data_IF_131301725048
#
_entry.id   IF_131301725048
#
_cell.length_a   1.000
_cell.length_b   1.000
_cell.length_c   1.000
_cell.angle_alpha   90.00
_cell.angle_beta   90.00
_cell.angle_gamma   90.00
#
_symmetry.space_group_name_H-M   'P 1'
#
loop_
_entity.id
_entity.type
_entity.pdbx_description
1 polymer ?
#
# COMPACT_ATOMS: atom_id res chain seq x y z
N UNK A 1 -39.83 41.98 -40.99
CA UNK A 1 -39.86 40.87 -39.84
C UNK A 1 -38.50 40.08 -40.46
N UNK A 2 -37.54 40.15 -40.24
CA UNK A 2 -36.32 39.96 -40.91
C UNK A 2 -34.58 40.18 -40.78
N UNK A 3 -34.50 41.25 -39.54
CA UNK A 3 -33.38 42.02 -39.01
C UNK A 3 -32.80 41.34 -37.37
N UNK A 4 -34.11 40.53 -36.68
CA UNK A 4 -33.77 40.02 -36.05
C UNK A 4 -33.46 38.70 -35.42
N UNK A 5 -33.77 37.81 -36.76
CA UNK A 5 -33.90 36.27 -37.09
C UNK A 5 -31.72 36.56 -36.99
N UNK A 6 -31.53 37.44 -37.77
CA UNK A 6 -29.79 37.37 -38.19
C UNK A 6 -28.86 37.92 -36.80
N UNK A 7 -29.21 38.56 -36.30
CA UNK A 7 -28.38 38.77 -34.75
C UNK A 7 -28.55 37.32 -33.77
N UNK A 8 -29.86 36.97 -34.15
CA UNK A 8 -29.28 35.34 -33.03
C UNK A 8 -29.08 34.50 -33.61
N UNK A 9 -28.59 34.26 -34.99
CA UNK A 9 -27.20 33.35 -36.30
C UNK A 9 -26.45 33.88 -35.52
N UNK A 10 -25.66 35.09 -35.77
CA UNK A 10 -24.54 36.05 -35.63
C UNK A 10 -23.84 35.69 -33.87
N UNK A 11 -25.05 35.77 -33.09
CA UNK A 11 -24.10 35.42 -31.55
C UNK A 11 -24.46 33.97 -31.29
N UNK A 12 -24.99 32.90 -31.70
CA UNK A 12 -24.91 31.84 -31.72
C UNK A 12 -23.21 31.39 -33.24
N UNK A 13 -23.03 31.96 -33.58
CA UNK A 13 -21.81 31.54 -34.44
C UNK A 13 -20.51 32.03 -33.77
N UNK A 14 -20.81 33.13 -33.53
CA UNK A 14 -20.06 33.96 -32.21
C UNK A 14 -19.31 32.96 -31.42
N UNK A 15 -20.48 32.88 -30.22
CA UNK A 15 -20.27 31.62 -28.83
C UNK A 15 -19.52 30.35 -29.80
N UNK A 16 -20.01 29.79 -30.92
CA UNK A 16 -19.66 28.62 -30.96
C UNK A 16 -18.12 28.78 -31.72
N UNK A 17 -17.45 29.64 -32.00
CA UNK A 17 -16.57 29.86 -32.64
C UNK A 17 -15.27 29.97 -31.44
N UNK A 18 -15.74 31.02 -30.33
CA UNK A 18 -15.25 31.26 -29.13
C UNK A 18 -14.73 30.23 -28.36
N UNK A 19 -15.90 29.24 -28.21
CA UNK A 19 -15.62 27.80 -27.56
C UNK A 19 -14.69 27.05 -28.24
N UNK A 20 -14.65 27.42 -29.70
CA UNK A 20 -13.49 25.87 -30.43
C UNK A 20 -12.56 27.01 -29.98
N UNK A 21 -11.98 28.11 -30.15
CA UNK A 21 -11.24 28.84 -30.21
C UNK A 21 -10.19 28.87 -28.38
N UNK A 22 -11.40 28.69 -27.50
CA UNK A 22 -10.84 28.74 -25.92
C UNK A 22 -10.21 27.17 -26.37
N UNK A 23 -10.95 26.21 -26.59
CA UNK A 23 -10.81 24.63 -26.43
C UNK A 23 -9.00 24.51 -26.93
N UNK A 24 -9.10 25.18 -27.99
CA UNK A 24 -7.49 25.05 -28.56
C UNK A 24 -6.68 25.76 -27.83
N UNK A 25 -6.54 26.70 -27.22
CA UNK A 25 -6.01 27.55 -25.96
C UNK A 25 -5.62 26.62 -25.30
N UNK A 26 -6.41 25.84 -24.56
CA UNK A 26 -6.69 24.62 -23.22
C UNK A 26 -5.43 23.48 -23.91
N UNK A 27 -5.60 23.44 -25.33
CA UNK A 27 -4.50 21.68 -25.65
C UNK A 27 -2.98 22.33 -25.63
N UNK A 28 -2.66 24.22 -26.26
CA UNK A 28 -1.37 24.41 -26.12
C UNK A 28 -0.93 24.26 -24.95
N UNK A 29 -1.52 24.12 -23.39
CA UNK A 29 -0.75 25.02 -22.31
C UNK A 29 -0.09 23.40 -21.52
N UNK A 30 0.31 22.27 -22.37
CA UNK A 30 -0.02 21.33 -21.93
C UNK A 30 1.59 20.55 -22.08
N UNK A 31 2.64 21.94 -22.59
CA UNK A 31 4.12 21.00 -22.96
C UNK A 31 5.53 21.68 -22.03
N UNK A 32 4.82 22.47 -20.80
CA UNK A 32 6.26 22.25 -20.19
C UNK A 32 6.48 21.66 -18.63
N UNK A 33 6.09 20.65 -18.22
CA UNK A 33 6.70 20.26 -16.92
C UNK A 33 6.93 18.25 -16.46
N UNK A 34 7.82 17.98 -17.61
CA UNK A 34 8.17 16.26 -17.52
C UNK A 34 9.32 15.61 -17.34
N UNK A 35 10.29 16.68 -16.51
CA UNK A 35 11.71 16.32 -16.17
C UNK A 35 11.78 16.22 -14.70
N UNK A 36 12.54 15.42 -14.19
CA UNK A 36 12.96 15.28 -12.42
C UNK A 36 11.75 13.90 -12.09
N UNK A 37 11.75 12.87 -12.60
CA UNK A 37 11.53 11.82 -11.54
C UNK A 37 11.76 10.49 -12.44
N UNK A 38 13.15 10.80 -12.46
CA UNK A 38 14.26 9.04 -13.26
C UNK A 38 15.04 8.83 -12.33
N UNK A 39 15.51 9.05 -10.93
CA UNK A 39 16.52 8.70 -10.48
C UNK A 39 16.23 8.82 -9.03
N UNK A 40 16.03 7.29 -9.05
CA UNK A 40 16.44 6.65 -7.63
C UNK A 40 16.50 5.09 -7.39
N UNK A 41 15.94 4.08 -8.58
CA UNK A 41 16.16 2.81 -8.89
C UNK A 41 17.33 2.35 -9.28
N UNK A 42 18.45 2.87 -8.48
CA UNK A 42 19.61 1.81 -8.40
C UNK A 42 19.78 1.16 -7.40
N UNK A 43 19.45 -0.65 -8.17
CA UNK A 43 19.58 -1.14 -6.87
C UNK A 43 20.71 -1.37 -7.00
N UNK A 44 21.48 -1.04 -5.72
CA UNK A 44 22.73 -1.01 -5.18
C UNK A 44 23.23 -2.73 -5.37
N UNK A 45 23.44 -3.42 -6.19
CA UNK A 45 24.09 -4.50 -5.89
C UNK A 45 25.91 -4.21 -5.41
N UNK A 46 25.28 -4.93 -4.30
CA UNK A 46 26.87 -4.86 -3.26
C UNK A 46 27.25 -5.92 -3.51
N UNK A 47 28.56 -6.02 -4.70
CA UNK A 47 29.66 -6.50 -4.59
C UNK A 47 30.86 -6.40 -4.12
N UNK A 48 30.57 -6.64 -2.59
CA UNK A 48 31.44 -6.57 -1.73
C UNK A 48 32.19 -7.75 -2.02
N UNK A 49 32.98 -7.79 -2.57
CA UNK A 49 34.76 -8.77 -2.44
C UNK A 49 35.03 -8.61 -1.13
N UNK A 50 35.04 -10.18 -1.16
CA UNK A 50 35.79 -11.00 0.21
C UNK A 50 37.06 -10.78 -0.21
N UNK A 51 37.65 -10.00 0.55
CA UNK A 51 38.92 -10.26 0.34
C UNK A 51 39.64 -11.56 1.54
N UNK A 52 40.44 -12.48 1.35
CA UNK A 52 41.05 -13.54 1.70
C UNK A 52 41.70 -13.15 2.57
N UNK A 53 41.73 -12.55 4.08
CA UNK A 53 43.01 -12.76 4.83
C UNK A 53 42.46 -14.16 5.80
N UNK A 54 43.86 -14.48 5.50
CA UNK A 54 44.36 -15.56 6.11
C UNK A 54 44.79 -15.34 7.18
N UNK A 55 44.17 -15.07 8.41
CA UNK A 55 44.68 -15.38 9.45
C UNK A 55 44.55 -16.68 10.16
N UNK A 56 45.69 -17.23 10.76
CA UNK A 56 45.75 -18.30 11.48
C UNK A 56 45.18 -18.11 12.78
N UNK A 57 44.02 -19.08 12.87
CA UNK A 57 43.62 -18.64 14.36
C UNK A 57 44.11 -20.24 15.12
N UNK A 58 44.78 -20.03 16.71
CA UNK A 58 45.08 -21.16 16.78
C UNK A 58 44.19 -21.58 17.28
N UNK A 59 44.36 -23.49 17.38
CA UNK A 59 42.93 -24.50 17.65
C UNK A 59 43.54 -24.53 19.31
N UNK A 60 42.62 -24.20 20.20
CA UNK A 60 42.25 -25.06 21.73
C UNK A 60 41.42 -24.45 22.07
N UNK A 61 40.13 -25.41 21.71
CA UNK A 61 38.93 -25.73 22.38
C UNK A 61 38.23 -27.28 22.79
N UNK A 62 38.76 -27.76 24.06
CA UNK A 62 38.22 -29.28 23.74
C UNK A 62 36.85 -28.66 24.42
N UNK A 63 35.90 -29.49 23.38
CA UNK A 63 34.64 -28.89 23.45
C UNK A 63 34.25 -30.63 23.47
N UNK A 64 33.11 -30.30 24.82
CA UNK A 64 32.66 -31.91 25.40
C UNK A 64 31.29 -31.92 24.32
N UNK A 65 31.40 -33.27 23.79
CA UNK A 65 30.22 -33.52 22.88
C UNK A 65 29.17 -33.58 23.31
N UNK A 66 28.50 -32.44 22.37
CA UNK A 66 27.01 -32.43 22.30
C UNK A 66 26.46 -33.51 21.78
N UNK A 67 25.99 -34.41 22.53
CA UNK A 67 24.83 -35.79 22.20
C UNK A 67 23.52 -35.33 21.04
N UNK A 68 23.69 -35.59 19.50
CA UNK A 68 23.27 -35.34 18.47
C UNK A 68 22.04 -35.54 19.00
N UNK A 69 20.54 -34.62 19.17
CA UNK A 69 19.17 -34.87 19.64
C UNK A 69 18.64 -35.10 18.13
N UNK A 70 18.29 -36.76 18.67
CA UNK A 70 17.04 -37.11 17.83
C UNK A 70 16.60 -35.83 16.83
N UNK A 71 16.97 -35.78 15.49
CA UNK A 71 15.69 -34.81 14.72
C UNK A 71 14.09 -35.25 14.72
N UNK A 72 13.66 -34.54 15.84
CA UNK A 72 11.94 -35.00 15.83
C UNK A 72 11.14 -34.86 14.23
N UNK A 73 10.75 -35.91 14.13
CA UNK A 73 10.53 -36.26 12.98
C UNK A 73 9.09 -34.95 12.84
N UNK A 74 9.27 -34.28 11.73
CA UNK A 74 8.72 -33.11 11.21
C UNK A 74 7.22 -33.43 10.54
N UNK A 75 6.25 -33.27 11.44
CA UNK A 75 4.99 -33.92 10.87
C UNK A 75 4.39 -33.99 9.17
N UNK A 76 3.71 -34.70 8.91
CA UNK A 76 3.36 -34.55 7.55
C UNK A 76 2.64 -33.25 7.36
N UNK A 77 3.02 -32.55 6.25
CA UNK A 77 2.54 -31.25 5.83
C UNK A 77 0.94 -31.56 5.14
N UNK A 78 -0.33 -31.75 5.89
CA UNK A 78 -1.64 -31.27 4.81
C UNK A 78 -1.73 -30.58 3.74
N UNK A 79 -2.38 -31.28 3.05
CA UNK A 79 -3.08 -30.69 1.85
C UNK A 79 -4.22 -30.66 2.22
N UNK A 80 -4.25 -29.31 0.95
CA UNK A 80 -5.66 -28.65 1.31
C UNK A 80 -6.96 -29.56 1.18
N UNK A 81 -7.99 -29.44 2.01
CA UNK A 81 -9.40 -30.24 1.34
C UNK A 81 -10.23 -29.55 0.54
N UNK A 82 -9.81 -28.94 -0.36
CA UNK A 82 -10.97 -28.70 -1.52
C UNK A 82 -10.12 -29.37 -2.78
N UNK A 83 -11.15 -29.78 -3.48
CA UNK A 83 -11.10 -30.45 -4.75
C UNK A 83 -9.69 -29.48 -5.67
N UNK A 84 -9.13 -30.80 -6.09
CA UNK A 84 -8.14 -30.08 -6.99
C UNK A 84 -7.10 -29.16 -6.45
N UNK A 85 -7.00 -29.32 -4.73
CA UNK A 85 -5.66 -28.13 -4.67
C UNK A 85 -5.03 -28.93 -3.69
N UNK A 86 -3.93 -28.75 -4.49
CA UNK A 86 -2.40 -29.60 -4.05
C UNK A 86 -1.77 -28.31 -3.28
N UNK A 87 -2.22 -27.24 -2.61
CA UNK A 87 -1.71 -26.59 -1.74
C UNK A 87 -1.31 -26.69 -0.55
N UNK A 88 -0.32 -26.55 0.27
CA UNK A 88 -0.45 -26.93 1.71
C UNK A 88 -1.30 -26.39 2.58
N UNK A 89 -1.39 -26.38 4.29
CA UNK A 89 -2.74 -26.01 5.33
C UNK A 89 -1.32 -25.46 5.59
N UNK A 90 -2.05 -24.55 6.25
CA UNK A 90 -0.73 -23.48 7.31
C UNK A 90 -1.54 -24.39 8.64
N UNK A 91 -3.09 -24.33 8.72
CA UNK A 91 -4.09 -24.74 9.70
C UNK A 91 -5.14 -24.41 9.60
N UNK A 92 -6.14 -25.42 9.78
CA UNK A 92 -7.85 -25.26 9.89
C UNK A 92 -8.23 -26.13 8.28
N UNK A 93 -7.01 -27.40 7.87
CA UNK A 93 -8.13 -27.59 6.90
C UNK A 93 -8.04 -27.04 5.56
N UNK A 94 -8.11 -25.96 5.20
CA UNK A 94 -7.64 -25.21 4.12
C UNK A 94 -6.40 -24.48 4.09
N UNK A 95 -6.16 -24.11 2.43
CA UNK A 95 -4.83 -23.42 2.27
C UNK A 95 -4.91 -21.79 2.16
N UNK A 96 -4.10 -20.97 1.94
CA UNK A 96 -4.76 -19.61 2.52
C UNK A 96 -4.99 -18.93 1.57
N UNK A 97 -5.58 -19.69 0.11
CA UNK A 97 -6.14 -19.60 -1.37
C UNK A 97 -7.57 -19.77 -0.75
N UNK A 98 -7.61 -20.84 -0.61
CA UNK A 98 -9.58 -21.39 0.36
C UNK A 98 -9.82 -20.54 1.32
N UNK A 99 -8.80 -20.43 2.48
CA UNK A 99 -8.73 -19.85 3.80
C UNK A 99 -9.29 -18.21 3.05
N UNK A 100 -9.87 -17.85 2.31
CA UNK A 100 -10.72 -16.71 2.25
C UNK A 100 -12.13 -16.28 3.25
N UNK A 101 -11.66 -15.44 4.31
CA UNK A 101 -12.41 -14.73 5.23
C UNK A 101 -13.08 -14.09 3.88
N UNK A 102 -14.44 -14.25 3.99
CA UNK A 102 -15.90 -13.90 3.03
C UNK A 102 -15.81 -12.36 3.52
N UNK A 103 -15.69 -11.28 2.62
CA UNK A 103 -15.51 -9.57 2.29
C UNK A 103 -16.92 -9.46 2.87
N UNK A 104 -17.37 -8.80 4.07
CA UNK A 104 -18.87 -8.21 3.65
C UNK A 104 -19.26 -7.73 2.56
N UNK A 105 -19.97 -7.51 2.29
CA UNK A 105 -20.64 -6.40 0.77
C UNK A 105 -21.40 -5.37 1.37
N UNK A 106 -21.46 -4.34 0.49
CA UNK A 106 -22.39 -3.18 1.07
C UNK A 106 -23.62 -3.83 1.18
N UNK A 107 -24.71 -3.58 2.45
CA UNK A 107 -25.66 -3.62 2.61
C UNK A 107 -27.43 -2.86 1.80
N UNK A 108 -26.75 -2.37 0.79
CA UNK A 108 -27.17 -1.27 -0.44
C UNK A 108 -27.46 -2.23 -1.61
N UNK A 109 -28.89 -2.53 -2.44
CA UNK A 109 -29.18 -3.30 -3.42
C UNK A 109 -28.30 -2.64 -4.63
N UNK A 110 -27.94 -4.05 -5.10
CA UNK A 110 -26.67 -4.12 -6.24
C UNK A 110 -25.44 -3.51 -6.12
N UNK A 111 -24.96 -3.55 -4.84
CA UNK A 111 -23.82 -2.94 -4.83
C UNK A 111 -22.97 -4.41 -4.33
N UNK A 112 -21.84 -3.68 -5.33
CA UNK A 112 -21.14 -5.07 -5.25
C UNK A 112 -19.41 -4.69 -4.36
N UNK A 113 -19.63 -3.50 -3.62
CA UNK A 113 -18.47 -2.96 -3.01
C UNK A 113 -18.37 -3.65 -1.42
N UNK A 114 -16.92 -3.43 -1.07
CA UNK A 114 -16.49 -3.87 0.42
C UNK A 114 -17.37 -3.03 1.47
N UNK A 115 -17.65 -3.34 2.65
CA UNK A 115 -18.57 -2.80 3.52
C UNK A 115 -17.35 -2.04 3.95
N UNK A 116 -17.36 -0.87 4.41
CA UNK A 116 -16.11 0.25 5.15
C UNK A 116 -16.29 -0.04 6.73
N UNK A 117 -17.61 0.75 7.05
CA UNK A 117 -18.31 0.40 8.12
C UNK A 117 -19.09 0.91 8.31
N UNK A 118 -20.19 0.47 9.23
CA UNK A 118 -22.00 0.25 9.69
C UNK A 118 -22.59 -0.51 8.29
N UNK A 119 -21.91 -1.67 8.10
CA UNK A 119 -22.50 -2.36 7.13
C UNK A 119 -22.65 -1.53 5.45
N UNK A 120 -21.94 -0.53 5.10
CA UNK A 120 -22.10 -0.06 3.84
C UNK A 120 -20.61 0.37 3.35
N UNK A 121 -20.51 0.91 2.26
CA UNK A 121 -19.24 1.13 1.57
C UNK A 121 -19.21 2.35 1.69
N UNK A 122 -18.13 2.91 1.44
CA UNK A 122 -17.53 4.46 1.04
C UNK A 122 -18.72 5.06 0.62
N UNK A 123 -18.80 4.91 -0.83
CA UNK A 123 -19.95 5.44 -1.62
C UNK A 123 -21.38 5.51 -1.19
N UNK A 124 -21.95 4.52 -0.38
CA UNK A 124 -23.04 4.37 0.52
C UNK A 124 -23.20 4.92 1.91
N UNK A 125 -22.22 6.10 2.34
CA UNK A 125 -22.53 6.86 3.28
C UNK A 125 -21.35 5.73 4.64
N UNK A 126 -20.63 5.36 4.13
CA UNK A 126 -20.01 5.03 5.29
C UNK A 126 -19.34 5.69 5.93
N UNK A 127 -19.59 5.99 7.85
CA UNK A 127 -19.02 7.14 8.22
C UNK A 127 -17.47 6.84 8.64
N UNK A 128 -17.02 7.85 8.10
CA UNK A 128 -15.34 7.79 7.80
C UNK A 128 -15.43 8.92 8.79
N UNK A 129 -14.05 8.54 10.01
CA UNK A 129 -13.49 9.85 10.75
C UNK A 129 -12.71 10.61 9.85
N UNK A 130 -13.38 11.96 9.52
CA UNK A 130 -12.56 13.28 9.61
C UNK A 130 -11.51 13.56 10.00
N UNK A 131 -10.78 14.51 10.03
CA UNK A 131 -9.81 15.06 10.76
C UNK A 131 -9.81 16.37 11.43
N UNK A 132 -9.81 15.57 12.87
CA UNK A 132 -10.83 16.73 14.00
C UNK A 132 -10.25 18.21 13.66
N UNK A 133 -9.12 18.80 13.27
CA UNK A 133 -9.12 20.18 12.65
C UNK A 133 -9.77 20.46 12.01
N UNK A 134 -10.46 21.81 12.46
CA UNK A 134 -11.47 22.54 11.39
C UNK A 134 -11.43 22.67 9.94
N UNK A 135 -12.26 22.55 9.56
CA UNK A 135 -12.65 22.22 7.85
C UNK A 135 -11.84 21.60 6.95
N UNK A 136 -11.10 20.18 7.98
CA UNK A 136 -10.51 19.49 7.44
C UNK A 136 -10.89 18.53 6.48
N UNK A 137 -10.67 18.34 4.89
CA UNK A 137 -12.07 16.88 4.55
C UNK A 137 -10.86 15.66 4.56
N UNK A 138 -9.67 15.60 5.13
CA UNK A 138 -8.89 14.89 5.17
C UNK A 138 -9.49 13.73 5.71
N UNK A 139 -9.07 12.76 5.68
CA UNK A 139 -9.52 11.57 6.84
C UNK A 139 -8.18 11.30 7.98
N UNK A 140 -9.03 11.22 9.11
CA UNK A 140 -8.65 11.06 10.20
C UNK A 140 -7.94 9.69 10.09
N UNK A 141 -6.30 9.23 10.84
CA UNK A 141 -5.86 8.41 10.81
C UNK A 141 -5.67 8.20 12.60
N UNK A 142 -4.55 7.47 12.71
CA UNK A 142 -4.13 7.28 14.06
C UNK A 142 -4.45 8.66 15.29
N UNK A 143 -5.33 8.61 16.00
CA UNK A 143 -5.40 10.11 17.27
C UNK A 143 -6.11 11.10 16.76
N UNK A 144 -7.20 10.59 15.49
CA UNK A 144 -8.43 11.69 15.05
C UNK A 144 -7.71 12.78 14.29
N UNK A 145 -6.50 12.65 13.89
CA UNK A 145 -5.59 13.79 12.99
C UNK A 145 -5.66 13.15 11.57
N UNK A 146 -5.16 14.11 10.39
CA UNK A 146 -4.87 13.47 9.16
C UNK A 146 -3.07 13.58 8.94
N UNK A 147 -2.48 13.35 7.85
CA UNK A 147 -1.21 12.70 8.01
C UNK A 147 -0.31 14.26 7.96
N UNK A 148 -1.16 15.44 7.80
CA UNK A 148 -0.82 17.18 7.14
C UNK A 148 -1.08 17.86 8.48
N UNK A 149 -2.15 17.20 9.48
CA UNK A 149 -2.15 17.89 11.32
C UNK A 149 -1.37 16.97 11.86
N UNK A 150 -1.07 16.17 11.88
CA UNK A 150 0.48 15.62 12.85
C UNK A 150 -0.09 14.37 13.24
N UNK A 151 -0.90 13.26 12.59
CA UNK A 151 -0.46 11.82 12.84
C UNK A 151 0.42 11.62 12.95
N UNK A 152 0.69 11.05 13.85
CA UNK A 152 1.99 10.54 14.90
C UNK A 152 1.91 9.09 14.14
N UNK A 153 3.11 9.31 13.20
CA UNK A 153 4.04 7.50 12.63
C UNK A 153 5.19 7.49 13.84
N UNK A 154 4.71 6.10 14.36
CA UNK A 154 5.31 5.37 15.16
C UNK A 154 6.73 5.10 14.41
N UNK A 155 8.01 5.63 14.99
CA UNK A 155 8.95 5.98 14.51
C UNK A 155 10.19 4.76 15.59
N UNK A 156 10.77 4.48 14.45
CA UNK A 156 11.64 3.03 15.34
C UNK A 156 12.39 3.31 16.85
N UNK A 157 12.48 3.00 18.00
CA UNK A 157 13.21 2.54 18.54
C UNK A 157 14.31 2.38 18.77
N UNK A 158 15.27 2.48 17.35
CA UNK A 158 16.70 2.16 17.88
C UNK A 158 17.04 3.84 17.20
N UNK A 159 18.22 3.88 17.65
CA UNK A 159 19.02 5.42 17.61
C UNK A 159 19.34 5.75 16.26
N UNK A 160 18.89 6.70 15.82
CA UNK A 160 19.09 7.26 14.68
C UNK A 160 18.14 6.77 13.80
N UNK A 161 17.11 5.95 13.68
CA UNK A 161 16.23 5.24 13.01
C UNK A 161 15.38 6.17 13.20
N UNK A 162 14.61 6.10 11.61
CA UNK A 162 13.54 7.16 10.87
C UNK A 162 12.53 6.24 10.54
N UNK A 163 12.83 5.20 10.75
CA UNK A 163 11.70 4.17 10.16
C UNK A 163 10.47 4.09 10.40
N UNK A 164 9.17 3.54 9.93
CA UNK A 164 8.17 3.34 10.59
C UNK A 164 8.36 1.97 11.73
N UNK A 165 7.77 2.07 12.55
CA UNK A 165 7.59 0.85 13.29
C UNK A 165 6.51 -0.16 12.59
N UNK A 166 7.12 -1.31 12.40
CA UNK A 166 6.22 -2.19 11.88
C UNK A 166 5.42 -2.87 13.10
N UNK A 167 6.17 -4.14 14.17
CA UNK A 167 5.88 -4.37 15.54
C UNK A 167 6.57 -4.31 16.10
N UNK A 168 6.27 -4.64 17.62
CA UNK A 168 7.30 -4.76 18.78
C UNK A 168 8.07 -3.38 18.94
N UNK A 169 7.86 -2.13 18.27
CA UNK A 169 8.63 -0.95 18.88
C UNK A 169 9.68 -0.88 17.35
N UNK A 170 9.83 -1.43 16.88
CA UNK A 170 11.14 -1.59 15.45
C UNK A 170 10.87 -1.97 14.04
N UNK A 171 11.17 -1.01 13.46
CA UNK A 171 11.46 -1.25 12.23
C UNK A 171 11.48 -2.88 11.46
N UNK A 172 11.30 -3.13 10.36
CA UNK A 172 11.81 -4.29 9.40
C UNK A 172 13.41 -4.48 9.64
N UNK A 173 14.21 -3.65 9.41
CA UNK A 173 15.76 -3.43 9.72
C UNK A 173 15.81 -3.93 10.64
N UNK A 174 15.55 -3.44 12.20
CA UNK A 174 15.78 -3.75 13.64
C UNK A 174 15.25 -4.44 14.19
N UNK A 175 14.57 -5.68 13.77
CA UNK A 175 13.89 -6.73 14.26
C UNK A 175 12.65 -6.94 14.15
N UNK A 176 11.62 -6.42 13.58
CA UNK A 176 10.52 -6.37 13.85
C UNK A 176 9.71 -7.60 13.02
N UNK A 177 9.30 -8.81 13.96
CA UNK A 177 8.94 -10.17 13.70
C UNK A 177 7.83 -10.15 13.11
N UNK A 178 7.54 -10.44 11.56
CA UNK A 178 6.34 -10.27 11.57
C UNK A 178 6.25 -12.08 10.79
N UNK A 179 5.07 -11.95 12.19
CA UNK A 179 4.45 -13.27 12.34
C UNK A 179 3.46 -13.89 10.48
#
# INVERSE_FOLDING_TARGET
>A
MSEEEDLAVLIYKSSKTAKARAAAAAAAAAEEKGQLNASSTGRRTSTRKRSPTNQVFEASIDRPGKKRAVSKKRGRKSVCSADECTTLVIGGGVCFRHKAKKKKRCSSEGCNNQVVNAGVCRRHGAELKLCSSEGCPNLAQRGGVCIRHGAKKKRCNSEGCNNQVVQGGVCRRHGAELK
#
